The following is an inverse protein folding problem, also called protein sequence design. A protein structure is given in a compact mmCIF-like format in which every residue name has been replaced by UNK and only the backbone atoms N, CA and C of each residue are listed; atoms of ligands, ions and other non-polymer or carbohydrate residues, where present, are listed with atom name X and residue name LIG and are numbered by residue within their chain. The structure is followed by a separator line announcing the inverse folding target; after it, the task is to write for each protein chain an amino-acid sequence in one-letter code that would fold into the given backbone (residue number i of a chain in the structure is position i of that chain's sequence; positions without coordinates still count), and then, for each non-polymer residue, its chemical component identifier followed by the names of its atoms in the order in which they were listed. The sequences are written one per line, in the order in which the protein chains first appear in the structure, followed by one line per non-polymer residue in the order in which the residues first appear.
data_IF_551079019410
#
_entry.id   IF_551079019410
#
_cell.length_a   1.000
_cell.length_b   1.000
_cell.length_c   1.000
_cell.angle_alpha   90.00
_cell.angle_beta   90.00
_cell.angle_gamma   90.00
#
_symmetry.space_group_name_H-M   'P 1'
#
loop_
_entity.id
_entity.type
_entity.pdbx_description
1 polymer ?
#
# COMPACT_ATOMS: atom_id res chain seq x y z
N UNK A 1 6.89 14.66 -10.06
CA UNK A 1 8.02 13.24 -10.28
C UNK A 1 8.64 13.32 -8.47
N UNK A 2 8.81 14.16 -8.34
CA UNK A 2 9.10 13.97 -6.74
C UNK A 2 8.32 13.16 -5.71
N UNK A 3 7.14 12.51 -5.98
CA UNK A 3 5.98 11.88 -5.08
C UNK A 3 6.56 10.47 -5.51
N UNK A 4 6.63 10.10 -6.49
CA UNK A 4 7.61 8.44 -7.05
C UNK A 4 8.88 8.41 -6.50
N UNK A 5 9.92 9.71 -6.79
CA UNK A 5 10.91 9.24 -6.19
C UNK A 5 11.16 9.19 -4.78
N UNK A 6 10.19 9.97 -4.00
CA UNK A 6 10.17 9.56 -2.70
C UNK A 6 9.95 8.13 -1.63
N UNK A 7 8.38 7.82 -2.98
CA UNK A 7 7.99 6.42 -2.78
C UNK A 7 9.28 4.73 -3.10
N UNK A 8 9.72 5.25 -4.10
CA UNK A 8 10.67 4.79 -5.17
C UNK A 8 12.22 4.55 -3.28
N UNK A 9 12.07 5.75 -3.02
CA UNK A 9 13.25 6.30 -1.97
C UNK A 9 13.26 4.92 -0.62
N UNK A 10 11.69 4.88 -0.64
CA UNK A 10 11.11 4.54 0.34
C UNK A 10 11.23 2.96 0.36
N UNK A 11 10.99 2.38 -0.54
CA UNK A 11 10.89 1.25 -1.03
C UNK A 11 12.35 0.76 -1.45
N UNK A 12 13.16 1.44 -1.74
CA UNK A 12 14.73 1.00 -1.96
C UNK A 12 15.12 0.87 -0.09
N UNK A 13 14.71 1.82 0.69
CA UNK A 13 15.05 2.13 1.95
C UNK A 13 14.47 0.71 2.67
N UNK A 14 13.34 0.21 2.56
CA UNK A 14 12.64 -1.57 2.82
C UNK A 14 13.36 -2.28 2.48
N UNK A 15 14.08 -1.72 1.21
CA UNK A 15 14.60 -3.52 1.13
C UNK A 15 16.12 -3.38 1.72
N UNK A 16 16.99 -2.25 1.60
CA UNK A 16 18.20 -2.38 2.47
C UNK A 16 17.88 -2.74 3.98
N UNK A 17 16.70 -1.77 4.29
CA UNK A 17 16.41 -2.25 5.98
C UNK A 17 16.39 -3.94 6.74
N UNK A 18 14.89 -4.22 5.63
CA UNK A 18 15.37 -5.97 5.50
C UNK A 18 16.37 -6.59 5.09
N UNK A 19 17.24 -6.49 4.00
CA UNK A 19 18.39 -7.01 4.00
C UNK A 19 19.54 -6.87 5.07
N UNK A 20 19.79 -5.45 5.65
CA UNK A 20 20.18 -5.22 7.23
C UNK A 20 19.71 -6.14 8.38
N UNK A 21 18.15 -6.71 8.26
CA UNK A 21 17.59 -8.07 9.61
C UNK A 21 18.18 -8.73 9.65
N UNK A 22 18.21 -9.35 8.05
CA UNK A 22 19.38 -10.70 8.14
C UNK A 22 20.76 -10.99 8.91
N UNK A 23 21.82 -9.67 8.78
CA UNK A 23 22.99 -9.46 9.42
C UNK A 23 23.25 -9.19 10.43
N UNK A 24 22.22 -8.18 10.87
CA UNK A 24 22.13 -7.76 12.08
C UNK A 24 22.92 -8.35 13.13
N UNK A 25 23.66 -7.80 14.32
CA UNK A 25 24.63 -8.37 14.98
C UNK A 25 23.77 -8.95 16.60
N UNK A 26 22.06 -8.49 16.68
CA UNK A 26 21.92 -8.59 17.57
C UNK A 26 20.26 -8.85 17.30
N UNK A 27 19.51 -9.65 18.08
CA UNK A 27 18.03 -9.91 17.65
C UNK A 27 17.09 -8.45 17.90
N UNK A 28 17.50 -7.60 18.67
CA UNK A 28 16.75 -6.32 18.58
C UNK A 28 16.92 -5.67 17.45
N UNK A 29 18.17 -5.54 16.97
CA UNK A 29 18.42 -4.87 15.75
C UNK A 29 17.86 -5.10 14.68
N UNK A 30 18.05 -6.73 14.76
CA UNK A 30 17.15 -7.68 13.28
C UNK A 30 15.99 -7.28 13.14
N UNK A 31 15.37 -7.50 14.47
CA UNK A 31 13.34 -6.99 14.30
C UNK A 31 13.29 -5.80 14.31
N UNK A 32 13.94 -4.94 15.04
CA UNK A 32 13.93 -2.99 14.54
C UNK A 32 14.01 -2.54 12.78
N UNK A 33 14.85 -3.33 12.31
CA UNK A 33 14.84 -3.34 10.99
C UNK A 33 13.96 -4.16 9.96
N UNK A 34 13.63 -5.37 10.60
CA UNK A 34 12.01 -5.82 9.77
C UNK A 34 11.06 -4.97 9.80
N UNK A 35 10.79 -4.64 10.81
CA UNK A 35 9.61 -3.81 11.26
C UNK A 35 9.72 -2.61 10.29
N UNK A 36 10.92 -1.86 10.76
CA UNK A 36 11.12 -0.46 9.40
C UNK A 36 10.88 -0.84 8.01
N UNK A 37 11.75 -1.61 7.65
CA UNK A 37 11.50 -2.06 6.39
C UNK A 37 9.84 -2.55 6.17
N UNK A 38 9.43 -3.34 6.19
CA UNK A 38 7.79 -4.09 6.58
C UNK A 38 6.56 -2.36 6.45
N UNK A 39 7.47 -1.13 7.64
CA UNK A 39 5.95 -0.56 7.74
C UNK A 39 6.59 1.01 6.44
N UNK A 40 7.97 0.94 6.16
CA UNK A 40 8.36 1.50 4.74
C UNK A 40 7.70 0.53 3.44
N UNK A 41 7.79 -0.44 3.86
CA UNK A 41 7.01 -0.98 2.48
C UNK A 41 5.39 -0.64 2.74
N UNK A 42 4.69 -0.68 3.54
CA UNK A 42 3.26 0.03 3.55
C UNK A 42 2.99 1.16 3.21
N UNK A 43 3.95 2.00 3.69
CA UNK A 43 3.52 3.45 3.16
C UNK A 43 4.01 3.69 2.06
N UNK A 44 4.47 3.31 1.04
CA UNK A 44 5.24 3.44 0.01
C UNK A 44 4.95 2.74 -1.32
N UNK A 45 4.21 1.57 -1.24
CA UNK A 45 3.83 0.99 -2.63
C UNK A 45 2.15 0.92 -2.76
N UNK A 46 1.56 1.76 -1.72
CA UNK A 46 -0.04 1.72 -2.30
C UNK A 46 0.18 3.30 -3.56
N UNK A 47 0.06 4.06 -3.08
CA UNK A 47 -0.03 5.09 -4.40
C UNK A 47 1.26 4.95 -5.51
N UNK A 48 2.31 4.13 -5.77
CA UNK A 48 3.16 4.05 -6.56
C UNK A 48 2.40 2.50 -7.54
N UNK A 49 1.89 1.98 -6.93
CA UNK A 49 0.94 0.82 -7.33
C UNK A 49 -0.28 1.47 -8.31
N UNK A 50 -0.88 2.43 -7.61
CA UNK A 50 -1.86 2.91 -8.61
C UNK A 50 -1.27 3.86 -10.25
N UNK A 51 -0.02 4.58 -9.59
CA UNK A 51 0.35 5.06 -10.96
C UNK A 51 1.28 4.22 -11.64
N UNK A 52 2.22 3.37 -11.42
CA UNK A 52 2.48 2.19 -12.28
C UNK A 52 1.17 1.72 -13.21
N UNK A 53 0.43 1.14 -12.27
CA UNK A 53 -0.81 0.60 -12.95
C UNK A 53 -1.22 1.31 -13.86
N UNK A 54 -1.65 2.51 -13.46
CA UNK A 54 -2.53 3.63 -13.93
C UNK A 54 -1.80 3.93 -15.49
N UNK A 55 0.00 4.53 -15.10
CA UNK A 55 0.72 4.74 -16.17
C UNK A 55 0.74 3.70 -17.36
N UNK A 56 0.79 2.31 -17.20
CA UNK A 56 0.55 0.97 -17.99
C UNK A 56 -0.40 1.19 -19.05
N UNK A 57 -1.70 1.28 -18.40
CA UNK A 57 -3.22 1.05 -18.50
C UNK A 57 -3.51 2.34 -19.75
N UNK A 58 -2.64 3.77 -19.73
CA UNK A 58 -2.74 4.78 -20.47
C UNK A 58 -3.39 5.98 -19.55
N UNK A 59 -3.66 5.69 -18.29
CA UNK A 59 -4.38 7.01 -17.28
C UNK A 59 -3.14 7.90 -16.99
N UNK A 60 -3.52 9.30 -17.30
CA UNK A 60 -2.27 9.97 -16.98
C UNK A 60 -2.81 10.84 -15.76
N UNK A 61 -1.96 11.16 -14.53
CA UNK A 61 -2.06 12.00 -13.05
C UNK A 61 -1.50 13.21 -13.26
N UNK A 62 -1.82 14.01 -12.33
CA UNK A 62 -1.84 15.41 -12.03
C UNK A 62 -1.42 15.90 -11.64
N UNK A 63 -1.15 15.05 -10.19
CA UNK A 63 -0.84 15.26 -9.33
C UNK A 63 -0.20 14.61 -7.58
N UNK A 64 0.58 14.53 -6.74
CA UNK A 64 0.77 13.73 -5.87
C UNK A 64 0.01 14.26 -4.60
N UNK A 65 -0.64 13.88 -3.76
CA UNK A 65 -1.28 14.07 -2.66
C UNK A 65 -0.25 13.39 -1.25
N UNK A 66 -0.54 14.17 -0.38
CA UNK A 66 -0.39 13.79 1.11
C UNK A 66 -1.01 13.85 2.01
N UNK A 67 -1.94 13.42 3.03
CA UNK A 67 -3.55 13.40 3.54
C UNK A 67 -3.65 11.59 4.10
N UNK A 68 -4.63 11.80 4.80
CA UNK A 68 -5.24 10.97 5.67
C UNK A 68 -6.12 9.97 4.93
N UNK A 69 -6.15 8.35 5.10
CA UNK A 69 -6.71 7.54 4.84
C UNK A 69 -8.32 8.49 4.38
N UNK A 70 -8.30 7.86 3.04
CA UNK A 70 -9.66 7.62 2.26
C UNK A 70 -10.94 6.94 2.94
N UNK A 71 -10.58 6.41 4.45
CA UNK A 71 -11.60 4.88 4.60
C UNK A 71 -11.03 5.22 5.77
N UNK A 72 -11.35 6.16 7.16
CA UNK A 72 -11.39 6.29 8.48
C UNK A 72 -11.96 5.15 9.27
N UNK A 73 -13.40 5.55 8.44
CA UNK A 73 -14.46 4.43 9.38
C UNK A 73 -13.66 3.00 9.05
N UNK A 74 -13.05 2.16 8.46
CA UNK A 74 -12.45 1.12 8.15
C UNK A 74 -11.43 0.51 8.90
N UNK A 75 -11.05 1.95 10.09
CA UNK A 75 -10.44 1.62 11.39
C UNK A 75 -11.30 1.52 12.85
N UNK A 76 -10.38 0.85 14.21
CA UNK A 76 -11.41 1.03 15.06
C UNK A 76 -11.15 2.31 15.81
N UNK A 77 -12.63 2.31 16.41
CA UNK A 77 -12.18 4.33 16.60
C UNK A 77 -11.00 4.50 17.59
N UNK A 78 -10.20 3.84 18.52
CA UNK A 78 -9.28 5.00 19.03
C UNK A 78 -7.86 4.59 17.95
N UNK A 79 -7.97 4.04 16.33
CA UNK A 79 -7.10 4.11 15.54
C UNK A 79 -7.23 5.10 14.37
N UNK A 80 -8.83 5.50 14.34
CA UNK A 80 -9.71 6.46 13.47
C UNK A 80 -8.98 7.68 13.41
N UNK A 81 -8.87 8.10 14.52
CA UNK A 81 -7.97 9.38 14.56
C UNK A 81 -6.90 9.46 14.32
N UNK A 82 -6.09 8.91 14.30
CA UNK A 82 -4.59 8.31 13.67
C UNK A 82 -4.44 8.36 12.03
N UNK A 83 -5.43 7.32 11.62
CA UNK A 83 -5.22 7.16 10.10
C UNK A 83 -5.63 8.04 9.40
N UNK A 84 -6.67 8.86 9.97
CA UNK A 84 -7.63 10.45 9.29
C UNK A 84 -6.38 11.54 9.28
N UNK A 85 -5.05 11.40 9.70
CA UNK A 85 -4.49 12.58 10.67
C UNK A 85 -2.85 12.01 9.80
N UNK A 86 -2.79 10.81 9.64
CA UNK A 86 -1.19 10.24 9.24
C UNK A 86 -1.13 10.72 7.46
N UNK A 87 0.39 10.82 7.33
CA UNK A 87 0.19 11.40 5.98
C UNK A 87 0.86 10.08 4.93
N UNK A 88 -0.53 9.40 4.10
CA UNK A 88 -0.66 8.86 3.47
C UNK A 88 -0.21 9.36 1.94
N UNK A 89 0.68 9.10 0.99
CA UNK A 89 0.78 9.07 0.07
C UNK A 89 -0.89 8.71 -1.01
N UNK A 90 -1.09 9.68 -2.10
CA UNK A 90 -2.17 9.50 -2.87
C UNK A 90 -1.30 10.07 -4.53
N UNK A 91 -2.17 9.69 -4.69
CA UNK A 91 -2.28 10.11 -6.71
C UNK A 91 -3.53 10.59 -6.78
N UNK A 92 -3.70 12.27 -7.60
CA UNK A 92 -4.59 12.79 -8.31
C UNK A 92 -4.53 12.03 -9.61
N UNK A 93 -5.94 11.93 -10.31
CA UNK A 93 -5.52 11.34 -11.87
C UNK A 93 -6.10 12.88 -12.78
N UNK A 94 -5.52 12.89 -14.11
CA UNK A 94 -6.08 13.66 -14.57
C UNK A 94 -7.97 13.42 -14.70
N UNK A 95 -8.81 14.24 -14.63
CA UNK A 95 -9.83 14.07 -15.12
C UNK A 95 -10.33 13.44 -16.63
N UNK A 96 -10.11 14.59 -17.47
CA UNK A 96 -10.28 13.63 -19.02
C UNK A 96 -9.67 12.48 -18.89
N UNK A 97 -8.72 12.10 -18.66
CA UNK A 97 -7.83 11.03 -18.51
C UNK A 97 -8.71 9.63 -17.87
N UNK A 98 -8.99 10.04 -16.71
CA UNK A 98 -10.03 9.20 -16.36
C UNK A 98 -11.66 8.67 -16.80
N UNK A 99 -11.66 9.88 -17.29
CA UNK A 99 -13.17 9.45 -17.99
C UNK A 99 -13.13 9.01 -19.08
N UNK A 100 -11.83 9.31 -19.94
CA UNK A 100 -11.70 8.23 -21.44
C UNK A 100 -11.34 6.77 -21.05
N UNK A 101 -10.77 6.81 -20.21
CA UNK A 101 -10.14 5.17 -19.66
C UNK A 101 -11.51 4.34 -19.41
N UNK A 102 -11.40 3.19 -20.16
CA UNK A 102 -12.43 2.03 -19.98
C UNK A 102 -12.68 1.39 -18.37
N UNK A 103 -14.16 1.34 -18.24
CA UNK A 103 -14.40 0.74 -17.06
C UNK A 103 -13.20 -0.20 -16.44
N UNK A 104 -12.85 -1.27 -17.38
CA UNK A 104 -12.00 -2.05 -16.55
C UNK A 104 -10.76 -1.41 -16.52
N UNK A 105 -10.16 -0.62 -17.22
CA UNK A 105 -8.73 -0.05 -16.60
C UNK A 105 -9.04 0.50 -15.55
N UNK A 106 -10.24 1.27 -15.03
CA UNK A 106 -10.36 2.04 -14.22
C UNK A 106 -10.40 1.36 -12.85
N UNK A 107 -11.46 0.18 -13.44
CA UNK A 107 -11.15 -0.86 -12.12
C UNK A 107 -10.02 -1.46 -11.71
N UNK A 108 -8.81 -2.15 -12.72
CA UNK A 108 -7.95 -2.47 -12.36
C UNK A 108 -6.96 -1.38 -11.68
N UNK A 109 -6.62 -0.39 -12.00
CA UNK A 109 -5.85 0.75 -11.32
C UNK A 109 -6.50 1.02 -9.67
N UNK A 110 -7.63 1.38 -9.76
CA UNK A 110 -8.21 1.32 -8.23
C UNK A 110 -7.63 0.45 -7.88
N UNK A 111 -7.89 -0.91 -7.82
CA UNK A 111 -7.63 -1.98 -7.60
C UNK A 111 -5.90 -2.43 -6.51
N UNK A 112 -5.07 -1.89 -7.83
CA UNK A 112 -3.75 -1.72 -7.64
C UNK A 112 -3.06 -1.23 -6.25
N UNK A 113 -3.91 -0.44 -5.67
CA UNK A 113 -3.29 0.22 -4.36
C UNK A 113 -3.76 -0.49 -3.48
N UNK A 114 -4.84 -0.96 -2.67
CA UNK A 114 -4.82 -1.46 -1.82
C UNK A 114 -4.09 -3.12 -1.79
N UNK A 115 -4.12 -3.70 -3.02
CA UNK A 115 -4.12 -5.24 -3.55
C UNK A 115 -2.34 -4.85 -3.04
N UNK A 116 -1.49 -3.58 -3.60
CA UNK A 116 -0.16 -4.01 -3.13
C UNK A 116 0.09 -3.21 -1.92
N UNK A 117 -1.01 -2.72 -0.82
CA UNK A 117 -0.65 -2.81 0.11
C UNK A 117 -0.81 -3.82 1.30
N UNK A 118 -1.44 -4.82 0.91
CA UNK A 118 -1.78 -6.50 1.40
C UNK A 118 -0.56 -7.18 0.77
N UNK A 119 -0.30 -7.13 -0.20
CA UNK A 119 0.67 -8.04 -0.94
C UNK A 119 2.27 -7.76 -0.32
N UNK A 120 2.49 -6.25 -0.88
CA UNK A 120 4.07 -6.27 -0.65
C UNK A 120 4.22 -6.26 0.97
N UNK A 121 4.14 -5.08 1.61
CA UNK A 121 4.61 -5.57 3.18
C UNK A 121 4.41 -7.03 3.35
N UNK A 122 3.53 -8.21 3.18
CA UNK A 122 3.10 -9.33 3.37
C UNK A 122 4.75 -10.69 2.70
N UNK A 123 4.35 -10.00 1.38
CA UNK A 123 6.53 -10.36 0.97
C UNK A 123 7.32 -10.11 1.91
N UNK A 124 7.64 -8.71 2.23
CA UNK A 124 8.47 -8.42 2.96
C UNK A 124 8.80 -9.28 4.05
N UNK A 125 7.45 -9.71 4.99
CA UNK A 125 8.03 -10.64 5.98
C UNK A 125 7.82 -11.71 5.81
N UNK A 126 7.60 -12.46 4.51
CA UNK A 126 8.00 -13.80 4.08
C UNK A 126 9.26 -13.75 3.96
N UNK A 127 9.53 -12.92 2.91
CA UNK A 127 11.25 -12.84 2.40
C UNK A 127 12.01 -12.44 4.20
N UNK A 128 11.34 -12.19 4.91
CA UNK A 128 12.47 -11.91 6.58
C UNK A 128 12.26 -13.71 7.25
N UNK A 129 11.32 -13.97 7.15
CA UNK A 129 11.47 -15.16 7.34
C UNK A 129 12.12 -16.42 6.76
N UNK A 130 12.10 -16.11 5.19
CA UNK A 130 13.04 -16.70 4.58
C UNK A 130 14.64 -16.85 4.85
N UNK A 131 14.97 -15.87 5.34
CA UNK A 131 16.31 -15.13 5.44
C UNK A 131 16.58 -15.36 6.63
N UNK A 132 15.83 -16.06 8.10
CA UNK A 132 16.17 -16.63 9.27
C UNK A 132 16.01 -15.16 10.06
N UNK A 133 15.46 -14.21 10.16
CA UNK A 133 15.62 -12.97 10.91
C UNK A 133 14.70 -13.61 12.44
N UNK A 134 15.35 -13.47 13.14
CA UNK A 134 14.27 -13.74 14.24
C UNK A 134 12.81 -12.93 14.91
N UNK A 135 12.31 -14.01 15.23
CA UNK A 135 10.39 -13.50 15.21
C UNK A 135 9.77 -13.30 14.00
N UNK A 136 10.29 -13.45 12.88
CA UNK A 136 9.80 -13.19 11.30
C UNK A 136 9.00 -13.73 11.05
N UNK A 137 8.90 -15.33 11.70
CA UNK A 137 7.85 -16.13 11.76
C UNK A 137 6.37 -15.43 12.30
N UNK A 138 6.17 -15.64 13.37
CA UNK A 138 5.05 -14.81 13.93
C UNK A 138 4.54 -13.11 13.06
N UNK A 139 5.82 -12.36 13.10
CA UNK A 139 5.49 -11.60 12.51
C UNK A 139 4.57 -11.67 10.51
N UNK A 140 5.15 -12.64 10.75
CA UNK A 140 4.36 -13.00 8.74
C UNK A 140 2.85 -12.93 9.54
N UNK A 141 2.95 -14.47 10.47
CA UNK A 141 1.03 -14.39 10.60
C UNK A 141 0.77 -12.76 10.99
N UNK A 142 1.24 -12.22 12.07
CA UNK A 142 0.77 -10.65 11.85
C UNK A 142 0.25 -10.04 10.60
N UNK A 143 1.46 -9.47 9.63
CA UNK A 143 1.25 -9.43 8.39
C UNK A 143 0.04 -10.11 7.91
N UNK A 144 0.08 -11.26 7.87
CA UNK A 144 -1.23 -12.05 6.70
C UNK A 144 -2.67 -11.59 7.61
N UNK A 145 -2.98 -11.46 8.88
CA UNK A 145 -4.06 -11.00 9.47
C UNK A 145 -3.91 -9.14 9.12
N UNK A 146 -3.20 -8.71 9.41
CA UNK A 146 -3.30 -7.11 8.69
C UNK A 146 -3.47 -6.88 7.11
N UNK A 147 -2.78 -7.89 6.31
CA UNK A 147 -3.65 -8.32 4.83
C UNK A 147 -4.56 -8.45 5.02
N UNK A 148 -5.46 -9.43 5.71
CA UNK A 148 -6.13 -9.91 5.37
C UNK A 148 -8.07 -8.59 6.05
N UNK A 149 -7.33 -7.71 6.85
CA UNK A 149 -8.02 -7.06 7.36
C UNK A 149 -7.81 -5.58 6.44
N UNK A 150 -6.83 -5.15 5.76
CA UNK A 150 -6.61 -4.26 4.93
C UNK A 150 -7.58 -4.57 3.73
N UNK A 151 -7.87 -5.87 3.47
CA UNK A 151 -8.63 -6.12 2.43
C UNK A 151 -9.90 -5.81 2.42
N UNK A 152 -10.76 -6.68 3.85
CA UNK A 152 -11.60 -6.48 3.64
C UNK A 152 -12.11 -5.35 4.40
N UNK A 153 -11.84 -4.58 4.83
CA UNK A 153 -12.18 -2.73 5.30
C UNK A 153 -12.13 -2.59 3.96
N UNK A 154 -11.38 -2.40 3.08
CA UNK A 154 -11.51 -1.86 2.07
C UNK A 154 -12.89 -2.51 1.15
N UNK A 155 -12.86 -3.47 1.19
CA UNK A 155 -14.00 -4.30 0.41
C UNK A 155 -15.00 -4.09 1.09
N UNK A 156 -15.31 -3.82 1.93
CA UNK A 156 -16.88 -2.99 2.83
C UNK A 156 -17.15 -1.54 2.70
N UNK A 157 -15.52 -0.63 2.91
CA UNK A 157 -15.85 0.64 2.51
C UNK A 157 -16.71 1.12 1.48
N UNK A 158 -17.62 2.01 1.44
CA UNK A 158 -18.04 2.99 0.71
C UNK A 158 -17.21 3.90 -0.46
N UNK A 159 -15.96 3.75 0.24
CA UNK A 159 -15.20 5.28 -0.43
C UNK A 159 -13.79 4.46 -0.98
N UNK A 160 -13.10 3.20 -0.66
CA UNK A 160 -12.09 2.58 -0.53
C UNK A 160 -11.93 2.34 -1.86
N UNK A 161 -10.98 1.74 -2.67
CA UNK A 161 -10.49 1.83 -3.74
C UNK A 161 -11.24 0.49 -4.40
N UNK A 162 -11.06 -0.70 -3.43
CA UNK A 162 -12.28 -1.49 -4.12
C UNK A 162 -13.73 -1.06 -4.33
N UNK A 163 -14.40 -0.43 -3.65
CA UNK A 163 -15.17 0.42 -3.92
C UNK A 163 -15.26 0.76 -5.42
N UNK A 164 -14.25 2.10 -5.67
CA UNK A 164 -13.94 2.98 -6.66
C UNK A 164 -13.92 1.48 -8.25
N UNK A 165 -13.47 0.66 -7.72
CA UNK A 165 -13.20 0.00 -8.76
C UNK A 165 -14.51 -0.85 -8.97
N UNK A 166 -15.61 -0.85 -8.25
CA UNK A 166 -16.78 -2.28 -8.54
C UNK A 166 -17.78 -0.70 -9.23
N UNK A 167 -17.94 0.06 -8.70
CA UNK A 167 -18.44 1.92 -9.43
C UNK A 167 -18.03 1.98 -10.55
N UNK A 168 -16.45 1.83 -11.42
CA UNK A 168 -16.10 2.44 -12.81
C UNK A 168 -16.52 0.80 -13.62
N UNK A 169 -16.91 -0.15 -13.25
CA UNK A 169 -17.43 -1.72 -13.70
C UNK A 169 -18.71 -1.62 -13.58
N UNK A 170 -19.50 -1.06 -12.66
CA UNK A 170 -21.14 -1.05 -12.62
C UNK A 170 -21.81 -0.22 -13.43
N UNK A 171 -21.54 0.95 -13.76
CA UNK A 171 -21.73 2.35 -14.81
C UNK A 171 -22.03 1.72 -16.29
N UNK A 172 -21.06 0.53 -16.52
CA UNK A 172 -21.81 -0.16 -17.81
C UNK A 172 -22.64 -1.00 -18.08
N UNK A 173 -23.90 -1.81 -16.90
CA UNK A 173 -24.82 -2.22 -17.17
C UNK A 173 -25.81 -1.11 -17.13
#
# INVERSE_FOLDING_TARGET
MAGNSVQIAGLVAAYLSLSAARSAHSIAAAVAAMVVGWVLLYFCCHAIAHWVVGRILGIRFASYTLGGTGNPEGWPAGLRWVFEHLPFFGVQTEKASMQKASPITRAIMWSAGVTSSAVVPTLGALWAWRSGVPGSKLFLVFALFWAAGTLASNWTSRTGDYSKARRALAMHD
#
